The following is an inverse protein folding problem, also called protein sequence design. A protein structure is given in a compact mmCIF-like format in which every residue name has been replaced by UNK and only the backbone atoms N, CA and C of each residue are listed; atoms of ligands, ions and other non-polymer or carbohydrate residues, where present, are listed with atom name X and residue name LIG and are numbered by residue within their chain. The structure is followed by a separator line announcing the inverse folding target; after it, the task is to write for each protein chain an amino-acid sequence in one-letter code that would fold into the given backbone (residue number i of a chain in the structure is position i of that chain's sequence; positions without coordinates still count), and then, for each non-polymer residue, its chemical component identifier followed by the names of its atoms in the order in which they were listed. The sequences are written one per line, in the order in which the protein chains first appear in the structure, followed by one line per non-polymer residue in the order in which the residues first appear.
data_IF_057787714930
#
_entry.id   IF_057787714930
#
_cell.length_a   1.000
_cell.length_b   1.000
_cell.length_c   1.000
_cell.angle_alpha   90.00
_cell.angle_beta   90.00
_cell.angle_gamma   90.00
#
_symmetry.space_group_name_H-M   'P 1'
#
loop_
_entity.id
_entity.type
_entity.pdbx_description
1 polymer ?
#
# COMPACT_ATOMS: atom_id res chain seq x y z
N UNK A 1 78.46 -56.64 26.75
CA UNK A 1 77.58 -56.29 26.92
C UNK A 1 76.66 -55.66 25.88
N UNK A 2 75.97 -56.19 25.18
CA UNK A 2 75.15 -55.41 24.13
C UNK A 2 73.58 -55.30 24.08
N UNK A 3 73.42 -53.81 24.35
CA UNK A 3 71.58 -53.45 24.93
C UNK A 3 71.23 -53.39 23.43
N UNK A 4 70.46 -53.93 23.28
CA UNK A 4 69.78 -53.80 21.58
C UNK A 4 68.38 -52.84 22.04
N UNK A 5 68.17 -51.98 21.50
CA UNK A 5 67.26 -50.88 21.21
C UNK A 5 66.03 -51.47 20.59
N UNK A 6 64.73 -51.88 20.72
CA UNK A 6 63.52 -52.15 19.77
C UNK A 6 62.93 -50.94 19.90
N UNK A 7 62.61 -50.90 18.32
CA UNK A 7 61.48 -49.50 18.23
C UNK A 7 60.90 -50.57 17.78
N UNK A 8 59.57 -49.24 18.77
CA UNK A 8 58.29 -49.01 18.40
C UNK A 8 57.91 -48.09 17.30
N UNK A 9 56.86 -49.18 16.68
CA UNK A 9 56.07 -48.54 15.88
C UNK A 9 54.89 -47.99 15.65
N UNK A 10 54.73 -46.27 15.49
CA UNK A 10 53.44 -45.75 15.91
C UNK A 10 52.75 -46.03 14.74
N UNK A 11 51.09 -46.46 14.38
CA UNK A 11 50.12 -46.56 13.70
C UNK A 11 49.76 -44.99 12.92
N UNK A 12 49.00 -44.92 11.67
CA UNK A 12 49.00 -43.90 11.39
C UNK A 12 47.67 -43.47 12.30
N UNK A 13 47.30 -41.83 12.36
CA UNK A 13 45.74 -41.27 12.74
C UNK A 13 44.94 -41.80 11.52
N UNK A 14 44.01 -41.83 11.73
CA UNK A 14 42.65 -41.65 10.99
C UNK A 14 42.36 -40.39 10.49
N UNK A 15 42.77 -39.90 9.47
CA UNK A 15 41.70 -38.59 8.79
C UNK A 15 40.65 -38.40 9.14
N UNK A 16 39.80 -37.31 8.91
CA UNK A 16 38.89 -37.07 9.35
C UNK A 16 37.61 -37.20 7.95
N UNK A 17 36.78 -38.26 8.47
CA UNK A 17 35.44 -38.35 7.63
C UNK A 17 35.14 -37.11 6.78
N UNK A 18 35.49 -36.71 5.61
CA UNK A 18 34.29 -35.95 4.88
C UNK A 18 33.10 -36.33 4.68
N UNK A 19 32.01 -35.95 5.92
CA UNK A 19 30.52 -36.06 5.00
C UNK A 19 29.98 -35.32 3.89
N UNK A 20 29.41 -36.74 3.46
CA UNK A 20 28.96 -36.56 1.68
C UNK A 20 28.03 -35.48 1.86
N UNK A 21 27.58 -34.71 0.52
CA UNK A 21 26.37 -33.42 0.52
C UNK A 21 25.14 -34.25 1.14
N UNK A 22 24.82 -33.31 2.33
CA UNK A 22 23.20 -33.92 2.81
C UNK A 22 22.20 -33.31 0.71
N UNK A 23 21.15 -34.39 1.43
CA UNK A 23 20.23 -33.97 0.21
C UNK A 23 19.72 -32.63 0.63
N UNK A 24 19.69 -31.78 -0.64
CA UNK A 24 19.29 -30.48 -0.17
C UNK A 24 17.82 -30.74 0.18
N UNK A 25 16.72 -30.37 1.29
CA UNK A 25 15.19 -30.56 1.10
C UNK A 25 15.08 -29.68 0.16
N UNK A 26 13.59 -29.76 -0.40
CA UNK A 26 13.09 -29.48 -1.12
C UNK A 26 12.33 -27.71 -0.63
N UNK A 27 12.93 -26.15 -1.25
CA UNK A 27 12.68 -24.90 -0.43
C UNK A 27 11.22 -25.11 -1.21
N UNK A 28 10.17 -25.43 0.04
CA UNK A 28 8.89 -25.09 0.03
C UNK A 28 8.70 -23.98 0.15
N UNK A 29 8.87 -22.75 -1.40
CA UNK A 29 8.20 -21.46 -1.90
C UNK A 29 7.02 -21.46 -1.14
N UNK A 30 7.04 -20.47 0.16
CA UNK A 30 5.55 -20.42 0.30
C UNK A 30 5.21 -19.84 -0.54
N UNK A 31 3.71 -20.11 -1.16
CA UNK A 31 3.03 -19.12 -1.81
C UNK A 31 2.72 -17.94 -2.16
N UNK A 32 3.62 -17.05 -2.97
CA UNK A 32 3.18 -15.82 -2.38
C UNK A 32 1.63 -14.95 -2.11
N UNK A 33 1.20 -14.37 -1.46
CA UNK A 33 -0.09 -13.70 -1.00
C UNK A 33 -0.54 -13.16 -2.53
N UNK A 34 -1.68 -13.04 -2.87
CA UNK A 34 -2.10 -12.80 -3.88
C UNK A 34 -3.17 -11.23 -3.75
N UNK A 35 -3.05 -10.43 -4.60
CA UNK A 35 -3.60 -8.85 -3.97
C UNK A 35 -4.67 -8.81 -4.97
N UNK A 36 -5.88 -7.93 -4.62
CA UNK A 36 -6.84 -7.43 -5.42
C UNK A 36 -6.80 -6.13 -5.36
N UNK A 37 -6.52 -4.87 -5.82
CA UNK A 37 -6.43 -3.54 -5.97
C UNK A 37 -7.86 -2.98 -6.92
N UNK A 38 -8.73 -2.75 -6.00
CA UNK A 38 -10.08 -2.43 -6.79
C UNK A 38 -10.32 -0.91 -6.48
N UNK A 39 -11.13 -0.06 -7.38
CA UNK A 39 -11.25 1.65 -7.50
C UNK A 39 -9.05 1.78 -7.85
N UNK A 40 -8.55 0.88 -8.56
CA UNK A 40 -7.27 0.79 -8.59
C UNK A 40 -6.20 2.37 -8.96
N UNK A 41 -7.17 3.04 -9.57
CA UNK A 41 -6.58 4.35 -10.54
C UNK A 41 -5.25 4.46 -10.65
N UNK A 42 -4.21 5.24 -10.63
CA UNK A 42 -2.94 4.87 -10.68
C UNK A 42 -2.24 3.73 -10.40
N UNK A 43 -2.17 3.19 -9.28
CA UNK A 43 -1.80 2.19 -8.97
C UNK A 43 -0.73 2.27 -7.56
N UNK A 44 -0.74 3.47 -7.05
CA UNK A 44 -0.44 3.75 -5.76
C UNK A 44 -0.34 2.72 -4.78
N UNK A 45 -1.35 2.17 -4.42
CA UNK A 45 -1.30 1.21 -3.23
C UNK A 45 -0.43 0.07 -3.99
N UNK A 46 -1.15 -0.29 -4.95
CA UNK A 46 -0.29 -1.49 -5.88
C UNK A 46 0.50 -1.28 -5.60
N UNK A 47 1.57 -0.90 -5.75
CA UNK A 47 2.74 -0.37 -5.83
C UNK A 47 3.49 -0.72 -4.70
N UNK A 48 2.86 -0.18 -3.50
CA UNK A 48 3.10 -0.12 -2.29
C UNK A 48 2.63 -1.96 -1.51
N UNK A 49 1.71 -2.50 -1.99
CA UNK A 49 1.37 -3.68 -1.88
C UNK A 49 2.76 -4.92 -2.65
N UNK A 50 3.43 -4.59 -3.97
CA UNK A 50 3.95 -5.08 -5.08
C UNK A 50 5.53 -5.00 -3.97
N UNK A 51 5.55 -3.62 -3.35
CA UNK A 51 7.25 -3.59 -2.69
C UNK A 51 7.06 -4.19 -1.19
N UNK A 52 6.07 -4.31 -0.47
CA UNK A 52 5.94 -5.18 0.52
C UNK A 52 6.15 -6.74 0.50
N UNK A 53 6.04 -7.44 -0.75
CA UNK A 53 6.36 -8.32 -1.56
C UNK A 53 4.79 -9.53 -1.98
N UNK A 54 3.89 -8.48 -1.73
CA UNK A 54 2.28 -9.21 -1.79
C UNK A 54 2.57 -9.26 -3.73
N UNK A 55 2.04 -10.23 -4.27
CA UNK A 55 1.14 -10.24 -5.66
C UNK A 55 0.87 -9.37 -6.20
N UNK A 56 0.46 -8.47 -6.54
CA UNK A 56 -0.34 -7.69 -7.49
C UNK A 56 -0.86 -8.43 -8.45
N UNK A 57 -1.93 -9.26 -8.35
CA UNK A 57 -2.42 -10.39 -9.23
C UNK A 57 -3.73 -9.39 -9.93
N UNK A 58 -3.96 -8.57 -9.93
CA UNK A 58 -4.88 -7.67 -10.23
C UNK A 58 -5.63 -6.12 -9.31
N UNK A 59 -5.41 -4.88 -10.57
CA UNK A 59 -5.96 -4.04 -10.47
C UNK A 59 -7.23 -3.76 -11.44
N UNK A 60 -8.36 -3.07 -10.45
CA UNK A 60 -9.87 -3.20 -11.53
C UNK A 60 -10.13 -1.68 -11.37
N UNK A 61 -10.93 -0.71 -12.38
CA UNK A 61 -11.28 0.45 -12.36
C UNK A 61 -12.38 0.71 -13.41
N UNK A 62 -13.77 1.23 -13.18
CA UNK A 62 -14.11 1.93 -14.33
C UNK A 62 -13.80 2.51 -15.63
N UNK A 63 -12.31 3.10 -15.09
CA UNK A 63 -12.01 3.65 -15.88
C UNK A 63 -10.59 3.50 -16.44
N UNK A 64 -10.49 3.18 -17.91
CA UNK A 64 -8.93 2.69 -18.45
C UNK A 64 -7.89 3.72 -17.91
N UNK A 65 -6.70 2.81 -16.96
CA UNK A 65 -5.78 3.28 -17.09
C UNK A 65 -4.31 2.46 -17.38
N UNK A 66 -4.10 3.43 -18.35
CA UNK A 66 -3.01 3.10 -19.59
C UNK A 66 -1.81 3.07 -18.44
N UNK A 67 -1.56 3.67 -17.22
CA UNK A 67 -0.36 4.04 -16.84
C UNK A 67 -0.24 2.96 -15.70
N UNK A 68 -1.23 2.00 -15.12
CA UNK A 68 -1.47 1.38 -14.00
C UNK A 68 -0.40 0.22 -14.09
N UNK A 69 0.48 -0.23 -13.63
CA UNK A 69 1.88 -0.73 -13.44
C UNK A 69 1.88 -2.63 -13.28
N UNK A 70 0.98 -2.91 -13.32
CA UNK A 70 0.26 -4.30 -12.57
C UNK A 70 -0.89 -4.82 -13.48
N UNK A 71 -1.56 -6.06 -13.64
CA UNK A 71 -2.45 -6.32 -14.77
C UNK A 71 -3.46 -5.93 -14.51
N UNK A 72 -4.38 -5.91 -14.89
CA UNK A 72 -5.67 -4.88 -14.96
C UNK A 72 -6.99 -4.92 -16.01
N UNK A 73 -7.90 -4.94 -15.31
CA UNK A 73 -9.21 -5.32 -15.95
C UNK A 73 -9.98 -4.09 -15.87
N UNK A 74 -10.61 -3.65 -17.23
CA UNK A 74 -11.68 -2.49 -17.02
C UNK A 74 -12.89 -3.16 -16.38
N UNK A 75 -13.30 -2.81 -15.21
CA UNK A 75 -14.97 -3.82 -14.78
C UNK A 75 -15.45 -2.88 -14.12
N UNK A 76 -16.05 -3.39 -13.47
CA UNK A 76 -16.82 -2.59 -12.03
C UNK A 76 -16.34 -3.07 -10.68
N UNK A 77 -15.77 -2.69 -10.09
CA UNK A 77 -15.22 -3.10 -8.52
C UNK A 77 -15.81 -4.07 -7.58
N UNK A 78 -17.10 -3.45 -8.00
CA UNK A 78 -17.99 -4.64 -6.73
C UNK A 78 -18.57 -5.54 -7.54
N UNK A 79 -18.67 -5.21 -9.04
CA UNK A 79 -18.95 -6.68 -9.75
C UNK A 79 -18.30 -7.94 -9.71
N UNK A 80 -16.42 -7.36 -9.57
CA UNK A 80 -15.32 -8.18 -10.00
C UNK A 80 -14.93 -8.79 -8.45
N UNK A 81 -15.31 -7.83 -8.01
CA UNK A 81 -15.51 -8.18 -6.00
C UNK A 81 -15.77 -9.56 -5.99
N UNK A 82 -17.48 -9.38 -6.13
CA UNK A 82 -18.18 -10.45 -6.23
C UNK A 82 -18.07 -12.19 -6.66
N UNK A 83 -17.55 -11.51 -8.12
CA UNK A 83 -16.86 -12.89 -9.07
C UNK A 83 -15.78 -13.70 -8.79
N UNK A 84 -14.91 -12.47 -8.59
CA UNK A 84 -13.26 -13.16 -8.15
C UNK A 84 -12.78 -13.30 -7.03
N UNK A 85 -13.38 -12.45 -5.81
CA UNK A 85 -12.86 -11.60 -4.63
C UNK A 85 -12.08 -12.53 -3.80
N UNK A 86 -12.68 -14.65 -4.08
CA UNK A 86 -12.11 -15.48 -3.28
C UNK A 86 -10.53 -15.93 -4.16
N UNK A 87 -10.35 -15.04 -4.93
CA UNK A 87 -9.13 -16.03 -5.55
C UNK A 87 -7.94 -15.50 -5.72
N UNK A 88 -8.44 -14.62 -4.26
CA UNK A 88 -6.82 -13.71 -3.42
C UNK A 88 -6.95 -13.93 -2.12
N UNK A 89 -5.77 -13.10 -1.72
CA UNK A 89 -5.72 -13.67 -0.43
C UNK A 89 -5.60 -12.02 0.64
N UNK A 90 -5.66 -11.18 0.09
CA UNK A 90 -5.94 -9.75 0.39
C UNK A 90 -6.61 -8.60 -0.43
N UNK A 91 -7.26 -8.02 -0.31
CA UNK A 91 -8.10 -6.89 -1.17
C UNK A 91 -8.11 -5.89 -0.62
N UNK A 92 -7.63 -4.83 -1.81
CA UNK A 92 -7.53 -3.27 -1.23
C UNK A 92 -8.56 -2.69 -2.10
N UNK A 93 -9.55 -1.92 -1.22
CA UNK A 93 -10.28 -0.68 -2.23
C UNK A 93 -10.41 0.59 -1.44
N UNK A 94 -10.08 1.64 -2.54
CA UNK A 94 -10.43 2.81 -2.29
C UNK A 94 -11.47 3.43 -2.69
N UNK A 95 -12.58 3.20 -2.85
CA UNK A 95 -13.97 3.51 -3.02
C UNK A 95 -13.87 5.28 -3.12
N UNK A 96 -14.22 5.76 -4.24
CA UNK A 96 -14.76 7.20 -4.70
C UNK A 96 -15.18 7.97 -3.52
N UNK A 97 -14.64 8.71 -2.80
CA UNK A 97 -15.58 9.61 -1.83
C UNK A 97 -15.88 10.79 -1.95
N UNK A 98 -15.76 11.50 -3.35
CA UNK A 98 -16.05 12.74 -3.66
C UNK A 98 -17.30 13.73 -3.06
N UNK A 99 -18.45 12.82 -2.45
CA UNK A 99 -20.09 13.39 -2.05
C UNK A 99 -19.63 13.91 -0.64
N UNK A 100 -18.12 13.40 0.13
CA UNK A 100 -17.56 13.55 1.69
C UNK A 100 -16.47 14.54 1.85
N UNK A 101 -15.65 14.51 1.09
CA UNK A 101 -14.07 14.91 1.33
C UNK A 101 -14.18 16.29 1.28
N UNK A 102 -13.85 16.69 2.67
CA UNK A 102 -13.47 17.71 3.34
C UNK A 102 -13.24 19.11 2.04
N UNK A 103 -12.59 18.94 1.46
CA UNK A 103 -11.72 19.27 0.13
C UNK A 103 -12.64 19.37 -0.61
N UNK A 104 -13.84 19.04 -0.71
CA UNK A 104 -15.07 19.29 -2.02
C UNK A 104 -16.30 19.78 -1.30
N UNK A 105 -16.77 19.42 -0.10
CA UNK A 105 -17.57 20.13 0.59
C UNK A 105 -17.68 21.75 0.48
N UNK A 106 -16.29 22.05 0.68
CA UNK A 106 -16.13 23.66 0.09
C UNK A 106 -16.34 24.49 -0.61
N UNK A 107 -15.80 23.45 -2.49
CA UNK A 107 -15.98 23.55 -3.91
C UNK A 107 -17.37 23.47 -4.10
N UNK A 108 -18.04 22.51 -3.26
CA UNK A 108 -19.82 22.47 -3.95
C UNK A 108 -20.66 23.32 -3.65
N UNK A 109 -20.16 23.96 -2.51
CA UNK A 109 -20.98 25.18 -1.86
C UNK A 109 -20.63 26.09 -2.56
N UNK A 110 -19.92 26.36 -3.66
CA UNK A 110 -20.23 27.75 -4.00
C UNK A 110 -19.86 27.58 -5.88
N UNK A 111 -20.40 26.15 -6.23
CA UNK A 111 -21.11 25.79 -7.22
C UNK A 111 -22.44 26.13 -7.30
N UNK A 112 -22.96 27.30 -7.87
CA UNK A 112 -24.36 26.99 -8.47
C UNK A 112 -24.80 26.38 -9.16
N UNK A 113 -24.28 25.46 -9.68
CA UNK A 113 -24.42 24.28 -10.46
C UNK A 113 -24.45 22.87 -10.08
N UNK A 114 -25.87 22.23 -9.57
CA UNK A 114 -25.96 21.09 -9.24
C UNK A 114 -24.60 19.52 -9.26
N UNK A 115 -23.91 20.20 -9.26
CA UNK A 115 -22.40 19.30 -9.29
C UNK A 115 -21.80 18.00 -8.25
N UNK A 116 -23.07 18.44 -6.97
CA UNK A 116 -22.70 17.99 -5.82
C UNK A 116 -23.41 17.06 -5.15
N UNK A 117 -25.03 16.30 -6.22
CA UNK A 117 -25.48 16.08 -5.72
C UNK A 117 -25.72 14.25 -6.71
N UNK A 118 -24.74 14.19 -7.32
CA UNK A 118 -24.80 12.48 -8.24
C UNK A 118 -23.44 11.68 -7.55
N UNK A 119 -22.50 12.27 -6.57
CA UNK A 119 -21.54 11.49 -6.18
C UNK A 119 -22.17 10.33 -5.00
N UNK A 120 -22.50 9.14 -5.37
CA UNK A 120 -22.48 7.96 -4.95
C UNK A 120 -21.62 7.76 -3.86
N UNK A 121 -22.14 7.11 -2.77
CA UNK A 121 -21.12 7.01 -1.84
C UNK A 121 -21.32 5.37 -1.71
N UNK A 122 -19.90 4.70 -2.46
CA UNK A 122 -19.63 3.27 -3.23
C UNK A 122 -19.15 2.62 -0.98
N UNK A 123 -18.69 3.54 -0.30
CA UNK A 123 -18.12 2.77 0.95
C UNK A 123 -18.69 1.92 1.80
N UNK A 124 -20.18 2.46 1.83
CA UNK A 124 -21.13 1.09 2.31
C UNK A 124 -21.41 -0.21 1.37
N UNK A 125 -21.75 -0.01 0.24
CA UNK A 125 -21.46 -0.85 -0.85
C UNK A 125 -20.51 -1.82 -0.82
N UNK A 126 -19.52 -1.38 -0.96
CA UNK A 126 -17.95 -2.15 -1.22
C UNK A 126 -17.51 -2.64 0.55
N UNK A 127 -17.93 -2.04 1.20
CA UNK A 127 -18.04 -3.13 2.81
C UNK A 127 -19.11 -4.17 2.77
N UNK A 128 -19.99 -3.80 2.02
CA UNK A 128 -21.23 -5.35 2.15
C UNK A 128 -20.74 -6.11 1.28
N UNK A 129 -19.97 -5.87 0.27
CA UNK A 129 -19.42 -6.80 -0.63
C UNK A 129 -18.10 -7.48 -0.33
N UNK A 130 -17.29 -6.73 0.36
CA UNK A 130 -15.85 -7.18 1.28
C UNK A 130 -16.33 -8.10 2.53
N UNK A 131 -17.19 -7.78 3.31
CA UNK A 131 -17.58 -8.63 4.35
C UNK A 131 -18.24 -10.24 4.22
N UNK A 132 -19.14 -10.21 2.66
CA UNK A 132 -19.72 -11.14 2.16
C UNK A 132 -18.79 -12.00 1.53
N UNK A 133 -17.60 -11.61 1.38
CA UNK A 133 -16.17 -12.29 0.12
C UNK A 133 -15.58 -13.55 1.39
N UNK A 134 -15.24 -12.78 2.55
CA UNK A 134 -14.50 -12.87 3.63
C UNK A 134 -12.91 -12.70 3.70
N UNK A 135 -12.24 -12.44 2.88
CA UNK A 135 -10.57 -12.30 2.66
C UNK A 135 -10.46 -11.01 3.27
N UNK A 136 -9.61 -11.46 3.86
CA UNK A 136 -8.49 -9.80 4.33
C UNK A 136 -8.92 -9.25 3.97
N UNK A 137 -9.31 -7.37 4.05
CA UNK A 137 -9.17 -6.31 3.28
C UNK A 137 -9.30 -4.98 4.44
N UNK A 138 -8.61 -4.31 3.17
CA UNK A 138 -8.47 -2.39 3.71
C UNK A 138 -9.49 -1.57 2.68
N UNK A 139 -10.28 -0.75 3.24
CA UNK A 139 -10.76 -0.01 2.97
C UNK A 139 -9.90 1.23 3.34
N UNK A 140 -9.65 2.07 2.50
CA UNK A 140 -9.09 3.78 2.56
C UNK A 140 -9.96 4.67 1.94
N UNK A 141 -9.38 5.58 3.02
CA UNK A 141 -10.23 6.98 2.44
C UNK A 141 -9.67 8.17 3.38
N UNK A 142 -9.60 9.31 2.25
CA UNK A 142 -8.94 10.85 2.93
C UNK A 142 -9.75 10.89 4.36
N UNK A 143 -9.09 11.10 5.18
CA UNK A 143 -9.76 12.01 6.46
C UNK A 143 -11.39 13.17 6.04
N UNK A 144 -11.56 12.51 6.62
CA UNK A 144 -13.17 13.88 6.41
C UNK A 144 -14.36 12.94 6.79
N UNK A 145 -15.78 12.81 6.71
CA UNK A 145 -16.74 12.65 6.83
C UNK A 145 -17.15 10.82 6.06
N UNK A 146 -16.39 10.24 5.84
CA UNK A 146 -16.27 8.94 5.29
C UNK A 146 -16.48 8.16 6.59
N UNK A 147 -18.04 6.64 6.63
CA UNK A 147 -18.01 6.18 7.46
C UNK A 147 -17.23 5.07 7.52
N UNK A 148 -16.15 4.62 7.32
CA UNK A 148 -15.55 3.58 8.16
C UNK A 148 -14.55 3.94 9.50
N UNK A 149 -14.52 3.16 9.32
CA UNK A 149 -13.56 2.91 11.32
C UNK A 149 -12.19 3.23 10.67
N UNK A 150 -11.64 3.72 12.17
CA UNK A 150 -10.06 4.36 11.54
C UNK A 150 -9.18 3.35 12.11
N UNK A 151 -9.23 2.02 11.60
CA UNK A 151 -8.25 1.55 12.75
C UNK A 151 -6.93 1.51 12.18
N UNK A 152 -6.36 2.42 11.16
CA UNK A 152 -5.13 2.98 10.97
C UNK A 152 -5.72 4.68 10.46
N UNK A 153 -4.73 5.43 11.00
CA UNK A 153 -4.43 7.08 10.08
C UNK A 153 -3.10 7.22 9.90
N UNK A 154 -2.70 7.62 8.80
CA UNK A 154 -1.35 7.38 7.98
C UNK A 154 -1.47 8.44 7.28
N UNK A 155 0.02 9.03 7.66
CA UNK A 155 0.43 10.77 7.41
C UNK A 155 2.02 10.45 6.68
N UNK A 156 1.93 11.28 5.32
CA UNK A 156 3.34 11.47 5.05
C UNK A 156 4.24 11.51 5.75
N UNK A 157 4.36 12.30 6.64
CA UNK A 157 5.67 12.49 7.57
C UNK A 157 5.76 11.38 8.36
N UNK A 158 5.13 10.39 8.62
CA UNK A 158 5.15 9.12 9.06
C UNK A 158 6.02 8.03 7.74
N UNK A 159 6.77 8.66 6.74
CA UNK A 159 7.05 7.85 6.15
C UNK A 159 8.67 8.40 5.01
N UNK A 160 8.71 9.57 5.91
CA UNK A 160 9.48 10.79 5.13
C UNK A 160 9.14 11.33 4.22
N UNK A 161 8.11 11.85 3.63
CA UNK A 161 7.52 12.17 2.58
C UNK A 161 7.42 13.49 2.67
N UNK A 162 7.49 14.07 1.14
CA UNK A 162 7.10 15.91 1.09
C UNK A 162 5.92 15.97 1.20
N UNK A 163 4.47 15.15 2.02
CA UNK A 163 3.42 15.66 1.63
C UNK A 163 2.80 15.46 3.42
N UNK A 164 2.13 15.97 3.93
CA UNK A 164 0.89 16.10 4.32
C UNK A 164 -0.40 15.66 4.05
N UNK A 165 -0.39 13.81 3.81
CA UNK A 165 -1.40 13.62 3.06
C UNK A 165 -2.20 12.36 3.67
N UNK A 166 -3.26 12.62 5.05
CA UNK A 166 -3.62 11.89 6.27
C UNK A 166 -4.65 10.97 5.41
N UNK A 167 -4.60 9.93 5.72
CA UNK A 167 -5.34 8.53 5.11
C UNK A 167 -5.71 7.96 6.35
N UNK A 168 -7.37 7.65 6.21
CA UNK A 168 -7.79 6.60 7.02
C UNK A 168 -7.86 5.31 6.36
N UNK A 169 -7.97 4.33 7.05
CA UNK A 169 -7.91 3.18 6.38
C UNK A 169 -8.51 1.85 7.91
N UNK A 170 -9.59 1.25 6.95
CA UNK A 170 -10.35 0.05 7.63
C UNK A 170 -9.99 -1.01 7.37
N UNK A 171 -9.77 -1.92 8.40
CA UNK A 171 -8.98 -3.23 8.30
C UNK A 171 -10.08 -4.38 8.81
N UNK A 172 -10.59 -5.21 7.19
CA UNK A 172 -11.76 -6.55 7.26
C UNK A 172 -10.90 -7.61 7.53
N UNK A 173 -10.73 -8.81 8.89
CA UNK A 173 -10.62 -9.70 9.35
C UNK A 173 -9.02 -9.86 9.57
N UNK A 174 -9.00 -8.81 10.10
CA UNK A 174 -6.81 -8.74 10.56
C UNK A 174 -6.55 -7.22 11.30
N UNK A 175 -5.86 -7.30 11.71
CA UNK A 175 -4.98 -5.79 12.28
C UNK A 175 -3.50 -5.29 11.98
N UNK A 176 -3.54 -4.78 12.09
CA UNK A 176 -2.18 -3.65 11.95
C UNK A 176 -1.95 -2.81 13.33
N UNK A 177 -0.92 -2.82 13.77
CA UNK A 177 -0.29 -1.62 14.37
C UNK A 177 -0.88 -0.32 14.13
N UNK A 178 -1.01 0.79 14.95
CA UNK A 178 -1.04 2.42 14.46
C UNK A 178 0.19 2.51 14.86
N UNK A 179 1.45 2.83 13.63
CA UNK A 179 2.61 3.58 14.09
C UNK A 179 2.38 4.94 14.25
N UNK A 180 3.44 4.55 15.28
CA UNK A 180 3.91 6.41 16.62
C UNK A 180 3.73 7.95 14.94
N UNK A 181 3.00 8.90 14.95
CA UNK A 181 2.84 9.97 14.46
C UNK A 181 3.16 10.91 14.75
N UNK A 182 4.61 11.39 14.11
CA UNK A 182 5.62 11.80 14.61
C UNK A 182 4.94 13.83 14.68
N UNK A 183 5.57 14.75 15.11
CA UNK A 183 5.22 16.05 14.63
C UNK A 183 5.64 16.47 13.12
N UNK A 184 4.52 17.42 12.64
CA UNK A 184 4.83 18.04 11.20
C UNK A 184 5.93 18.83 11.63
N UNK A 185 7.07 18.73 10.71
CA UNK A 185 8.38 19.28 10.56
C UNK A 185 8.01 20.69 10.25
N UNK A 186 6.70 21.00 9.37
CA UNK A 186 6.20 22.75 9.69
C UNK A 186 5.18 22.57 8.68
N UNK A 187 4.89 23.25 7.64
CA UNK A 187 3.49 23.45 7.07
C UNK A 187 3.84 23.39 5.50
N UNK A 188 3.02 23.40 4.76
CA UNK A 188 2.94 23.47 3.28
C UNK A 188 3.06 24.33 2.31
N UNK A 189 4.13 24.47 1.80
CA UNK A 189 4.56 25.77 1.16
C UNK A 189 3.62 25.83 0.32
N UNK A 190 3.43 27.42 -0.29
CA UNK A 190 2.70 27.84 -1.61
C UNK A 190 2.07 29.11 -1.25
N UNK A 191 1.49 29.42 -1.94
CA UNK A 191 0.50 30.74 -2.40
C UNK A 191 -0.65 30.57 -1.38
N UNK A 192 -1.25 31.95 -0.45
CA UNK A 192 -2.18 31.93 0.26
C UNK A 192 -2.85 33.55 0.78
N UNK A 193 -3.84 33.41 -0.30
CA UNK A 193 -4.37 34.98 0.28
C UNK A 193 -3.16 35.91 -0.21
N UNK A 194 -2.30 35.62 -1.22
CA UNK A 194 -1.54 36.55 -1.69
C UNK A 194 -0.01 36.49 -1.02
N UNK A 195 -0.37 35.82 0.14
CA UNK A 195 1.26 35.38 0.87
C UNK A 195 1.71 34.23 -0.03
N UNK A 196 2.75 33.77 0.48
CA UNK A 196 3.73 32.99 -0.06
C UNK A 196 4.01 32.91 1.39
N UNK A 197 3.72 30.98 1.58
CA UNK A 197 4.40 30.74 2.43
C UNK A 197 5.41 29.52 2.22
N UNK A 198 6.84 29.05 3.43
CA UNK A 198 7.68 28.52 2.48
C UNK A 198 7.51 27.16 3.79
N UNK A 199 8.23 25.91 3.46
CA UNK A 199 7.83 25.00 4.30
C UNK A 199 8.62 23.41 3.21
N UNK A 200 8.46 22.35 4.43
CA UNK A 200 9.20 21.32 3.74
C UNK A 200 7.67 20.42 2.67
N UNK A 201 6.86 20.58 3.08
CA UNK A 201 5.78 19.80 1.98
C UNK A 201 5.14 20.48 1.05
N UNK A 202 4.90 19.82 -0.08
CA UNK A 202 4.04 20.21 -1.49
C UNK A 202 2.60 19.86 -0.87
N UNK A 203 1.99 20.78 -1.84
CA UNK A 203 0.33 20.47 -1.42
C UNK A 203 0.08 19.90 -3.23
N UNK A 204 -0.52 18.50 -2.98
CA UNK A 204 -0.54 17.48 -4.41
C UNK A 204 -2.02 17.12 -4.12
N UNK A 205 -3.16 18.28 -4.97
CA UNK A 205 -4.03 17.97 -4.67
C UNK A 205 -5.18 18.90 -6.00
N UNK A 206 -5.92 18.56 -7.26
CA UNK A 206 -6.76 19.05 -7.52
C UNK A 206 -5.81 19.40 -8.83
N UNK A 207 -6.15 20.28 -9.97
CA UNK A 207 -5.29 20.51 -11.34
C UNK A 207 -3.85 21.30 -10.99
N UNK A 208 -3.64 21.44 -9.89
CA UNK A 208 -2.23 21.91 -9.56
C UNK A 208 -2.07 23.34 -9.56
N UNK A 209 -2.43 23.97 -10.43
CA UNK A 209 -2.49 25.77 -10.14
C UNK A 209 -1.38 26.77 -9.19
N UNK A 210 0.13 26.55 -9.36
CA UNK A 210 0.72 27.35 -8.00
C UNK A 210 0.83 26.18 -6.97
N UNK A 211 1.17 25.21 -7.12
CA UNK A 211 1.10 24.05 -6.23
C UNK A 211 2.27 23.28 -6.28
N UNK A 212 3.32 23.79 -7.16
CA UNK A 212 4.76 22.75 -7.78
C UNK A 212 4.85 22.12 -8.64
N UNK A 213 5.69 22.41 -9.17
CA UNK A 213 5.67 20.85 -10.43
C UNK A 213 5.23 19.45 -10.61
N UNK A 214 5.19 18.81 -11.62
CA UNK A 214 5.01 17.43 -11.94
C UNK A 214 5.81 16.89 -10.98
N UNK A 215 7.30 17.42 -11.24
CA UNK A 215 8.71 16.38 -10.58
C UNK A 215 8.42 16.36 -9.11
N UNK A 216 8.39 17.76 -8.59
CA UNK A 216 7.70 18.24 -7.03
C UNK A 216 6.83 17.15 -6.34
N UNK A 217 5.67 16.90 -7.45
CA UNK A 217 4.63 15.66 -6.56
C UNK A 217 4.67 14.63 -7.19
N UNK A 218 5.84 13.81 -7.31
CA UNK A 218 6.15 12.86 -7.79
C UNK A 218 6.97 12.55 -6.64
N UNK A 219 8.26 13.57 -6.56
CA UNK A 219 9.16 13.12 -5.34
C UNK A 219 8.24 12.61 -4.07
N UNK A 220 7.27 13.64 -3.66
CA UNK A 220 6.76 13.98 -2.54
C UNK A 220 5.80 13.15 -2.32
N UNK A 221 5.48 12.37 -3.44
CA UNK A 221 4.64 11.18 -3.03
C UNK A 221 4.94 9.85 -3.15
N UNK A 222 6.48 10.20 -3.87
CA UNK A 222 7.52 8.52 -4.07
C UNK A 222 6.56 7.75 -5.13
N UNK A 223 5.96 8.89 -6.19
CA UNK A 223 5.35 7.90 -6.92
C UNK A 223 5.93 8.09 -8.69
N UNK A 224 6.89 7.64 -9.45
CA UNK A 224 7.01 8.21 -10.95
C UNK A 224 6.93 7.70 -12.17
N UNK A 225 5.66 6.83 -11.89
CA UNK A 225 5.13 5.88 -13.53
C UNK A 225 4.43 7.09 -14.15
N UNK A 226 3.95 7.71 -13.27
CA UNK A 226 2.95 8.84 -14.11
C UNK A 226 3.38 9.69 -13.67
N UNK A 227 3.22 11.11 -15.10
CA UNK A 227 3.47 12.81 -15.12
C UNK A 227 1.63 13.24 -15.26
N UNK A 228 1.12 12.69 -14.65
CA UNK A 228 -0.52 13.40 -14.40
C UNK A 228 -0.84 13.82 -13.63
N UNK A 229 -1.31 14.90 -13.17
CA UNK A 229 -1.36 15.68 -11.98
C UNK A 229 -2.57 14.94 -11.39
N UNK A 230 -3.72 14.80 -12.46
CA UNK A 230 -4.51 14.01 -11.53
C UNK A 230 -4.38 12.78 -11.57
N UNK A 231 -3.92 12.19 -11.78
CA UNK A 231 -3.31 10.77 -11.13
C UNK A 231 -2.35 10.61 -10.21
N UNK A 232 -1.46 11.67 -9.90
CA UNK A 232 -0.54 11.60 -8.65
C UNK A 232 -1.42 12.66 -7.33
N UNK A 233 -2.79 13.60 -8.07
CA UNK A 233 -3.49 13.89 -6.62
C UNK A 233 -4.39 12.75 -6.15
N UNK A 234 -5.10 11.57 -7.23
CA UNK A 234 -5.84 10.96 -6.46
C UNK A 234 -5.30 10.03 -5.97
N UNK A 235 -4.04 9.50 -5.86
CA UNK A 235 -3.54 8.38 -5.56
C UNK A 235 -2.92 8.14 -4.38
N UNK A 236 -2.93 7.40 -3.95
CA UNK A 236 -2.03 7.07 -2.13
C UNK A 236 -0.64 6.77 -2.36
N UNK A 237 0.16 7.78 -1.36
CA UNK A 237 1.15 7.43 -1.62
C UNK A 237 1.83 5.98 -1.52
N UNK A 238 2.57 5.01 -2.02
CA UNK A 238 2.98 3.45 -2.05
C UNK A 238 3.59 3.29 -1.05
N UNK A 239 4.05 4.20 -0.17
CA UNK A 239 4.73 3.60 1.33
C UNK A 239 3.90 3.17 2.38
N UNK A 240 2.47 4.07 2.31
CA UNK A 240 1.25 3.48 3.12
C UNK A 240 0.58 2.17 2.76
N UNK A 241 0.56 1.81 1.69
CA UNK A 241 0.25 0.58 1.45
C UNK A 241 1.66 -0.73 1.31
N UNK A 242 2.55 -0.09 1.46
CA UNK A 242 3.71 -1.25 1.54
C UNK A 242 3.67 -1.10 3.28
N UNK A 243 3.49 -0.35 3.90
CA UNK A 243 3.75 -0.79 5.80
C UNK A 243 2.60 -1.74 5.77
N UNK A 244 1.25 -1.46 5.40
CA UNK A 244 0.11 -2.32 5.81
C UNK A 244 0.37 -3.73 5.12
N UNK A 245 0.95 -3.87 3.85
CA UNK A 245 1.06 -5.07 2.91
C UNK A 245 2.05 -5.95 3.90
N UNK A 246 3.19 -4.89 4.58
CA UNK A 246 4.52 -5.67 5.62
C UNK A 246 3.85 -6.25 6.93
N UNK A 247 2.63 -5.31 7.13
CA UNK A 247 2.08 -5.71 8.49
C UNK A 247 1.41 -7.10 8.14
N UNK A 248 0.70 -7.51 7.28
CA UNK A 248 -0.15 -8.24 6.94
C UNK A 248 0.27 -9.24 7.10
N UNK A 249 1.40 -9.49 5.91
CA UNK A 249 2.41 -10.80 5.44
C UNK A 249 2.82 -10.86 6.86
N UNK A 250 3.39 -10.37 8.12
CA UNK A 250 3.73 -11.09 9.15
C UNK A 250 2.57 -11.51 10.10
N UNK A 251 1.74 -11.22 9.96
CA UNK A 251 0.15 -11.63 10.82
C UNK A 251 -0.13 -13.17 10.17
N UNK A 252 -0.07 -13.46 8.79
CA UNK A 252 -0.29 -14.51 7.98
C UNK A 252 0.53 -15.14 7.76
N UNK A 253 1.60 -15.21 8.33
CA UNK A 253 3.09 -16.25 8.87
C UNK A 253 2.67 -16.21 10.07
N UNK A 254 2.34 -15.89 10.79
CA UNK A 254 1.90 -16.04 12.66
C UNK A 254 0.77 -17.32 12.33
N UNK A 255 -0.40 -17.21 11.75
CA UNK A 255 -0.90 -17.54 11.92
C UNK A 255 -0.94 -19.14 10.97
N UNK A 256 -0.03 -18.95 10.20
CA UNK A 256 0.40 -20.19 9.79
C UNK A 256 1.38 -21.37 10.41
N UNK A 257 1.80 -20.58 11.38
CA UNK A 257 2.74 -20.96 12.38
C UNK A 257 2.01 -21.96 13.75
N UNK A 258 0.95 -21.04 13.67
CA UNK A 258 0.01 -21.67 14.76
C UNK A 258 -0.52 -23.16 14.64
#
# INVERSE_FOLDING_TARGET
MTTTVQAGASAPAAGPTVSGPHPMQPIVSTPVARALDLYSCSGGAAWGYNAAGLQVARGVDIVHRPRYPFPFTLDDAIQCLLAHGRDFDFIHASPPCQSECSLTVGTNRSRKWGAGSDHIDLVGPTRKALDHIGVPYVIEQPIGKAKIRRDLTLCGEMFGLGVIRHRDFELGFWKAPQPVHIPHRGRVRGWRHGTYHDGPYVAVYGDGGGKGTVREWQDAMGIHWTDVRRELAEAIPPAYAQYIGEQFLVQAREQVAA
#
